data_IF_506573945394
#
_entry.id   IF_506573945394
#
_cell.length_a   1.000
_cell.length_b   1.000
_cell.length_c   1.000
_cell.angle_alpha   90.00
_cell.angle_beta   90.00
_cell.angle_gamma   90.00
#
_symmetry.space_group_name_H-M   'P 1'
#
loop_
_entity.id
_entity.type
_entity.pdbx_description
1 polymer ?
#
# COMPACT_ATOMS: atom_id res chain seq x y z
N UNK A 1 13.67 5.49 -10.56
CA UNK A 1 14.74 5.20 -9.71
C UNK A 1 14.45 6.01 -8.44
N UNK A 2 13.97 6.04 -7.49
CA UNK A 2 14.19 6.60 -6.26
C UNK A 2 16.09 6.50 -5.88
N UNK A 3 16.34 7.78 -5.01
CA UNK A 3 17.86 7.52 -4.35
C UNK A 3 18.08 5.97 -3.58
N UNK A 4 18.66 4.94 -3.45
CA UNK A 4 18.87 4.06 -2.86
C UNK A 4 19.43 3.98 -1.20
N UNK A 5 19.79 5.51 -0.97
CA UNK A 5 20.62 5.87 0.27
C UNK A 5 19.47 7.13 0.92
N UNK A 6 19.02 7.78 0.35
CA UNK A 6 17.79 8.67 0.79
C UNK A 6 16.68 7.86 1.05
N UNK A 7 15.85 8.84 2.04
CA UNK A 7 14.20 8.61 2.93
C UNK A 7 13.64 9.08 1.88
N UNK A 8 13.96 8.55 0.34
CA UNK A 8 12.68 9.64 -0.45
C UNK A 8 11.79 7.68 -0.48
N UNK A 9 10.13 8.47 -0.61
CA UNK A 9 9.42 7.07 -1.32
C UNK A 9 8.41 7.39 -2.32
N UNK A 10 7.72 6.51 -2.75
CA UNK A 10 6.87 7.02 -3.77
C UNK A 10 5.54 7.18 -2.94
N UNK A 11 4.11 8.17 -3.37
CA UNK A 11 2.79 7.91 -3.14
C UNK A 11 2.05 8.18 -4.08
N UNK A 12 1.05 7.51 -3.97
CA UNK A 12 0.06 7.45 -5.27
C UNK A 12 -1.37 8.65 -4.42
N UNK A 13 -1.96 9.43 -5.31
CA UNK A 13 -3.03 10.23 -5.04
C UNK A 13 -4.26 9.56 -5.67
N UNK A 14 -4.90 8.61 -4.98
CA UNK A 14 -6.44 8.19 -6.05
C UNK A 14 -7.34 9.28 -6.25
N UNK A 15 -7.74 9.00 -7.63
CA UNK A 15 -8.33 10.23 -7.96
C UNK A 15 -9.88 10.15 -7.85
N UNK A 16 -11.09 11.38 -7.44
CA UNK A 16 -12.35 11.13 -7.32
C UNK A 16 -13.31 10.74 -8.33
N UNK A 17 -14.18 9.42 -8.58
CA UNK A 17 -15.19 9.46 -8.84
C UNK A 17 -16.28 9.16 -8.44
N UNK A 18 -17.18 10.19 -8.94
CA UNK A 18 -19.01 9.62 -8.79
C UNK A 18 -19.42 8.83 -9.46
N UNK A 19 -19.13 7.46 -10.28
CA UNK A 19 -19.54 6.33 -10.54
C UNK A 19 -18.46 5.09 -9.78
N UNK A 20 -18.67 4.29 -9.22
CA UNK A 20 -18.06 2.89 -8.46
C UNK A 20 -17.67 2.47 -8.96
N UNK A 21 -18.35 1.75 -10.57
CA UNK A 21 -17.64 1.33 -11.88
C UNK A 21 -16.67 1.61 -12.85
N UNK A 22 -16.46 2.63 -12.29
CA UNK A 22 -15.03 4.00 -13.27
C UNK A 22 -13.55 3.18 -13.29
N UNK A 23 -13.56 3.12 -14.45
CA UNK A 23 -11.22 2.78 -14.35
C UNK A 23 -10.83 3.43 -13.02
N UNK A 24 -10.06 2.53 -11.91
CA UNK A 24 -9.13 3.44 -10.93
C UNK A 24 -8.26 4.05 -11.73
N UNK A 25 -8.06 5.73 -11.25
CA UNK A 25 -6.85 6.58 -11.93
C UNK A 25 -6.17 7.17 -10.71
N UNK A 26 -5.01 6.89 -10.87
CA UNK A 26 -3.79 7.40 -9.78
C UNK A 26 -3.11 8.16 -10.23
N UNK A 27 -2.15 9.18 -9.71
CA UNK A 27 -1.32 9.89 -9.85
C UNK A 27 -0.13 9.29 -9.25
N UNK A 28 1.10 9.00 -9.55
CA UNK A 28 2.47 8.65 -8.57
C UNK A 28 3.44 10.09 -8.47
N UNK A 29 3.64 9.95 -7.12
CA UNK A 29 4.94 10.96 -6.82
C UNK A 29 5.55 10.89 -5.97
N UNK A 30 6.39 11.48 -6.10
CA UNK A 30 8.06 11.26 -4.76
C UNK A 30 7.33 12.54 -3.53
N UNK A 31 8.35 11.85 -2.57
CA UNK A 31 8.86 12.53 -1.64
C UNK A 31 9.37 12.26 -0.56
N UNK A 32 10.01 12.82 0.63
CA UNK A 32 10.94 12.16 1.12
C UNK A 32 10.08 12.04 3.12
N UNK A 33 10.33 10.82 3.39
CA UNK A 33 10.01 10.60 4.74
C UNK A 33 10.09 12.27 5.74
N UNK A 34 11.08 12.89 5.33
CA UNK A 34 10.85 14.55 6.86
C UNK A 34 10.15 15.16 6.63
N UNK A 35 9.59 15.37 4.87
CA UNK A 35 8.48 16.57 4.83
C UNK A 35 7.68 15.42 3.98
N UNK A 36 7.05 14.69 4.10
CA UNK A 36 5.63 13.98 4.04
C UNK A 36 4.43 14.19 4.00
N UNK A 37 3.62 14.73 2.98
CA UNK A 37 2.42 14.88 3.38
C UNK A 37 1.42 14.18 4.12
N UNK A 38 0.15 14.56 5.05
CA UNK A 38 -0.76 13.41 5.40
C UNK A 38 -0.73 12.29 4.37
N UNK A 39 -0.73 11.18 4.76
CA UNK A 39 -1.04 10.08 3.82
C UNK A 39 -1.14 8.65 4.58
N UNK A 40 -2.03 7.69 3.83
CA UNK A 40 -2.30 6.31 4.47
C UNK A 40 -1.16 5.30 3.93
N UNK A 41 -1.65 4.44 4.28
CA UNK A 41 -0.71 2.98 4.31
C UNK A 41 -1.48 1.61 3.82
N UNK A 42 -1.47 1.51 2.41
CA UNK A 42 -2.40 -0.09 2.34
C UNK A 42 -2.39 -1.62 2.37
N UNK A 43 -2.58 -1.82 3.29
CA UNK A 43 -2.75 -3.46 3.42
C UNK A 43 -3.45 -4.03 3.19
N UNK A 44 -3.68 -5.26 2.53
CA UNK A 44 -3.22 -5.27 1.14
C UNK A 44 -2.99 -7.04 0.20
N UNK A 45 -4.07 -7.60 0.46
CA UNK A 45 -3.59 -9.24 0.36
C UNK A 45 -3.62 -8.97 -1.43
N UNK A 46 -2.07 -9.94 -1.64
CA UNK A 46 -1.74 -9.36 -3.30
C UNK A 46 -2.60 -10.85 -3.75
N UNK A 47 -3.09 -11.77 -3.39
CA UNK A 47 -3.73 -12.75 -4.23
C UNK A 47 -3.23 -13.37 -5.03
N UNK A 48 -4.05 -13.71 -5.97
CA UNK A 48 -3.90 -14.38 -7.73
C UNK A 48 -3.76 -13.04 -8.25
N UNK A 49 -2.07 -13.38 -9.09
CA UNK A 49 -1.77 -12.38 -10.38
C UNK A 49 -1.73 -12.58 -11.65
N UNK A 50 -2.77 -14.09 -12.04
CA UNK A 50 -2.47 -14.94 -13.01
C UNK A 50 -3.13 -13.53 -13.91
N UNK A 51 -4.23 -13.18 -13.33
CA UNK A 51 -5.13 -12.34 -14.29
C UNK A 51 -5.55 -10.82 -14.10
N UNK A 52 -4.33 -10.20 -14.31
CA UNK A 52 -4.04 -8.45 -13.42
C UNK A 52 -5.02 -7.34 -14.52
N UNK A 53 -5.89 -6.81 -13.40
CA UNK A 53 -6.86 -5.43 -14.05
C UNK A 53 -5.49 -4.65 -14.43
N UNK A 54 -5.50 -3.55 -15.45
CA UNK A 54 -5.49 -2.36 -15.44
C UNK A 54 -6.00 -1.01 -15.13
N UNK A 55 -5.15 -0.60 -13.89
CA UNK A 55 -5.66 0.99 -13.16
C UNK A 55 -5.21 1.67 -14.50
N UNK A 56 -5.03 3.32 -14.04
CA UNK A 56 -4.75 4.14 -14.99
C UNK A 56 -3.54 4.55 -13.99
N UNK A 57 -2.28 4.73 -14.32
CA UNK A 57 -1.23 5.62 -13.22
C UNK A 57 -0.41 6.34 -14.39
N UNK A 58 -0.48 7.95 -13.80
CA UNK A 58 -0.15 9.14 -14.55
C UNK A 58 -0.76 8.80 -15.92
N UNK A 59 -2.10 8.57 -16.46
CA UNK A 59 -2.36 8.06 -17.40
C UNK A 59 -2.41 6.90 -18.32
N UNK A 60 -1.09 6.49 -17.85
CA UNK A 60 -0.80 4.94 -18.61
C UNK A 60 -1.45 3.82 -17.92
N UNK A 61 -1.73 2.95 -18.21
CA UNK A 61 -2.14 1.67 -18.22
C UNK A 61 -1.09 0.49 -17.42
N UNK A 62 -1.63 0.61 -15.92
CA UNK A 62 -0.52 -0.26 -15.18
C UNK A 62 -1.31 -1.32 -14.73
N UNK A 63 -0.85 -2.28 -14.55
CA UNK A 63 -1.63 -3.76 -14.52
C UNK A 63 -1.22 -3.87 -12.47
N UNK A 64 -2.23 -4.62 -11.92
CA UNK A 64 -2.79 -4.81 -10.59
C UNK A 64 -3.57 -6.26 -10.52
N UNK A 65 -2.83 -6.51 -9.56
CA UNK A 65 -3.96 -7.81 -9.22
C UNK A 65 -5.07 -7.71 -8.76
N UNK A 66 -5.89 -8.91 -8.88
CA UNK A 66 -7.30 -8.48 -8.67
C UNK A 66 -8.27 -7.22 -7.20
N UNK A 67 -7.38 -8.45 -5.92
CA UNK A 67 -7.56 -7.53 -4.83
C UNK A 67 -7.02 -6.25 -4.53
N UNK A 68 -5.68 -5.68 -4.91
CA UNK A 68 -5.39 -4.31 -5.55
C UNK A 68 -6.32 -3.53 -5.79
N UNK A 69 -7.26 -4.10 -6.94
CA UNK A 69 -7.74 -3.64 -7.63
C UNK A 69 -8.90 -2.92 -7.11
N UNK A 70 -9.86 -3.65 -6.67
CA UNK A 70 -10.93 -3.62 -5.39
C UNK A 70 -10.96 -3.35 -4.50
N UNK A 71 -9.41 -3.20 -3.92
CA UNK A 71 -8.81 -2.19 -2.55
C UNK A 71 -8.90 -1.12 -3.29
N UNK A 72 -7.93 -0.13 -3.61
CA UNK A 72 -8.34 0.78 -4.58
C UNK A 72 -9.89 1.44 -4.79
N UNK A 73 -10.67 0.19 -5.59
CA UNK A 73 -12.12 0.99 -5.89
C UNK A 73 -12.67 1.37 -4.31
N UNK A 74 -12.30 0.42 -3.31
CA UNK A 74 -13.10 1.06 -2.47
C UNK A 74 -12.79 2.00 -1.80
N UNK A 75 -11.40 2.35 -1.75
CA UNK A 75 -10.82 3.11 -1.27
C UNK A 75 -11.30 4.66 -1.74
N UNK A 76 -11.45 4.52 -3.27
CA UNK A 76 -11.96 5.61 -3.43
C UNK A 76 -13.47 6.46 -3.45
N UNK A 77 -14.10 5.06 -3.52
CA UNK A 77 -15.60 5.63 -2.88
C UNK A 77 -15.72 5.77 -1.49
N UNK A 78 -14.79 5.67 -0.33
CA UNK A 78 -14.58 5.95 0.79
C UNK A 78 -14.39 7.38 1.33
N UNK A 79 -13.44 8.09 -0.01
CA UNK A 79 -13.28 9.21 -0.11
C UNK A 79 -13.90 10.24 -0.71
N UNK A 80 -14.60 9.97 -1.16
CA UNK A 80 -15.73 10.99 -2.09
C UNK A 80 -15.17 11.45 -3.03
N UNK A 81 -15.34 13.06 -2.94
CA UNK A 81 -14.36 13.82 -4.17
C UNK A 81 -13.30 14.47 -3.03
N UNK A 82 -12.85 13.79 -2.47
CA UNK A 82 -11.67 14.35 -1.64
C UNK A 82 -10.25 13.22 -2.10
N UNK A 83 -9.10 14.33 -2.74
CA UNK A 83 -8.11 13.20 -3.45
C UNK A 83 -7.63 12.36 -2.30
N UNK A 84 -7.67 11.05 -2.04
CA UNK A 84 -6.70 10.38 -1.06
C UNK A 84 -5.40 10.26 -1.25
N UNK A 85 -4.29 10.03 -0.52
CA UNK A 85 -2.95 10.20 -0.85
C UNK A 85 -2.72 8.42 -0.39
N UNK A 86 -1.91 7.43 -0.58
CA UNK A 86 -2.24 6.18 0.24
C UNK A 86 -0.22 5.55 -0.63
N UNK A 87 0.65 5.14 0.60
CA UNK A 87 1.46 4.29 0.12
C UNK A 87 0.85 3.07 -0.38
N UNK A 88 1.31 2.58 -1.39
CA UNK A 88 0.79 1.08 -1.83
C UNK A 88 2.36 0.25 -2.45
N UNK A 89 2.80 -1.15 -1.83
CA UNK A 89 3.86 -1.86 -2.36
C UNK A 89 3.87 -1.62 -3.55
N UNK A 90 3.21 -2.64 -4.41
CA UNK A 90 2.98 -2.71 -5.21
C UNK A 90 2.95 -1.81 -6.64
N UNK A 91 2.79 -0.20 -6.10
CA UNK A 91 2.48 0.55 -6.85
C UNK A 91 4.00 1.87 -6.28
N UNK A 92 4.18 1.69 -5.27
CA UNK A 92 5.44 2.69 -4.62
C UNK A 92 6.65 2.32 -4.51
N UNK A 93 7.14 1.32 -5.11
CA UNK A 93 8.35 0.19 -4.59
C UNK A 93 8.54 -0.46 -6.35
N UNK A 94 9.54 0.37 -6.55
CA UNK A 94 9.89 -0.46 -8.24
C UNK A 94 10.02 -1.83 -7.83
N UNK A 95 9.11 -2.84 -8.30
CA UNK A 95 9.09 -4.66 -8.29
C UNK A 95 10.77 -4.96 -8.96
N UNK A 96 11.23 -4.58 -9.94
CA UNK A 96 12.31 -4.89 -10.78
C UNK A 96 13.65 -4.74 -11.01
N UNK A 97 13.87 -3.90 -9.82
CA UNK A 97 15.32 -3.14 -9.43
C UNK A 97 15.26 -3.88 -7.76
N UNK A 98 16.18 -5.47 -7.37
CA UNK A 98 16.46 -5.84 -6.49
C UNK A 98 17.22 -4.60 -5.44
N UNK A 99 17.72 -3.73 -6.05
CA UNK A 99 18.31 -2.51 -5.21
C UNK A 99 17.09 -1.35 -4.44
N UNK A 100 16.44 -1.10 -5.20
CA UNK A 100 15.28 -0.08 -4.88
C UNK A 100 14.19 -0.96 -3.83
N UNK A 101 14.44 -2.14 -4.21
CA UNK A 101 12.72 -2.76 -3.70
C UNK A 101 13.40 -3.31 -2.32
N UNK A 102 14.51 -4.00 -1.97
CA UNK A 102 15.06 -4.48 -1.04
C UNK A 102 15.32 -2.66 0.37
N UNK A 103 15.62 -1.28 -0.94
CA UNK A 103 16.02 -0.53 0.17
C UNK A 103 14.44 0.31 0.78
N UNK A 104 13.49 -0.02 -0.06
CA UNK A 104 12.42 0.40 0.30
C UNK A 104 11.78 -0.42 1.26
N UNK A 105 12.07 -2.13 1.18
CA UNK A 105 11.49 -2.91 1.74
C UNK A 105 12.02 -2.55 3.41
N UNK A 106 13.15 -2.26 3.47
CA UNK A 106 13.96 -1.79 4.92
C UNK A 106 13.36 -0.62 5.49
N UNK A 107 12.84 0.11 4.66
CA UNK A 107 11.94 1.63 5.12
C UNK A 107 10.20 1.28 5.51
N UNK A 108 9.70 0.34 5.01
CA UNK A 108 8.66 -0.51 5.22
C UNK A 108 8.03 0.19 6.71
N UNK A 109 8.79 0.03 7.77
CA UNK A 109 8.65 0.30 9.24
C UNK A 109 8.12 1.68 9.03
N UNK A 110 9.34 2.64 9.09
CA UNK A 110 9.17 3.99 9.20
C UNK A 110 7.94 4.21 7.81
N UNK A 111 7.60 3.67 7.25
CA UNK A 111 6.33 4.31 6.34
C UNK A 111 5.38 4.12 6.72
N UNK A 112 5.02 3.04 7.11
CA UNK A 112 4.06 2.74 8.38
C UNK A 112 4.14 2.93 9.72
N UNK A 113 4.58 3.64 10.07
CA UNK A 113 4.80 4.30 11.58
C UNK A 113 4.55 5.96 10.75
N UNK A 114 4.37 6.39 10.11
CA UNK A 114 4.50 7.53 9.31
C UNK A 114 3.18 7.49 8.71
N UNK A 115 2.71 6.66 8.46
CA UNK A 115 1.15 7.00 8.43
C UNK A 115 -0.20 7.46 9.35
N UNK A 116 -0.67 8.32 8.52
CA UNK A 116 -2.21 8.93 9.21
C UNK A 116 -2.78 8.04 9.99
N UNK A 117 -2.87 6.68 9.08
CA UNK A 117 -3.62 5.34 9.20
C UNK A 117 -3.81 4.75 8.52
N UNK A 118 -3.42 3.11 9.21
CA UNK A 118 -3.50 1.74 7.99
C UNK A 118 -4.73 1.54 7.47
N UNK A 119 -4.81 1.47 6.39
CA UNK A 119 -6.22 0.59 6.29
C UNK A 119 -5.69 -0.86 5.84
N UNK A 120 -6.43 -1.27 5.95
CA UNK A 120 -6.76 -3.01 6.14
C UNK A 120 -7.47 -4.05 5.40
N UNK A 121 -7.50 -4.34 3.83
CA UNK A 121 -8.17 -5.32 3.22
C UNK A 121 -8.29 -6.20 3.19
N UNK A 122 -9.24 -6.70 3.38
CA UNK A 122 -9.45 -8.36 3.90
C UNK A 122 -9.93 -9.20 3.02
N UNK A 123 -10.61 -8.05 2.18
CA UNK A 123 -11.60 -8.74 0.70
C UNK A 123 -12.80 -8.32 0.21
N UNK A 124 -13.95 -8.90 -0.11
CA UNK A 124 -15.13 -8.21 -0.35
C UNK A 124 -15.95 -9.27 0.38
N UNK A 125 -16.79 -9.01 1.17
CA UNK A 125 -17.74 -9.94 2.11
C UNK A 125 -18.51 -10.47 1.72
N UNK A 126 -19.18 -11.61 1.41
CA UNK A 126 -20.34 -12.04 0.43
C UNK A 126 -21.58 -11.90 0.63
N UNK A 127 -21.80 -10.07 1.70
CA UNK A 127 -22.94 -9.90 1.32
C UNK A 127 -22.97 -8.10 1.31
N UNK A 128 -21.82 -8.00 0.72
CA UNK A 128 -21.29 -6.05 0.78
C UNK A 128 -20.91 -5.72 1.91
N UNK A 129 -20.76 -6.02 2.95
CA UNK A 129 -20.35 -5.37 3.98
C UNK A 129 -19.20 -5.62 4.10
N UNK A 130 -18.20 -4.31 4.39
CA UNK A 130 -16.81 -4.51 4.40
C UNK A 130 -16.05 -4.83 6.27
N UNK A 131 -15.01 -5.64 5.61
CA UNK A 131 -14.08 -5.46 6.77
C UNK A 131 -12.53 -4.64 6.11
N UNK A 132 -12.42 -3.28 6.25
CA UNK A 132 -11.43 -2.35 5.96
C UNK A 132 -11.44 -2.11 7.89
N UNK A 133 -10.64 -3.15 8.56
CA UNK A 133 -10.39 -2.64 9.67
C UNK A 133 -9.51 -1.31 9.58
N UNK A 134 -10.12 -0.16 9.86
CA UNK A 134 -9.86 0.95 10.42
C UNK A 134 -8.91 1.40 11.53
N UNK A 135 -7.83 0.55 11.40
CA UNK A 135 -6.90 0.82 12.95
C UNK A 135 -6.44 2.83 12.63
N UNK A 136 -7.02 3.50 13.88
CA UNK A 136 -6.42 4.57 13.94
C UNK A 136 -4.89 4.46 14.55
N UNK A 137 -4.02 5.33 14.53
CA UNK A 137 -2.29 5.44 14.21
C UNK A 137 -2.34 4.76 16.10
N UNK A 138 -2.73 4.54 16.74
CA UNK A 138 -2.03 3.72 17.78
C UNK A 138 -1.01 4.07 18.54
N UNK A 139 -0.12 4.38 17.72
CA UNK A 139 1.67 4.17 17.73
C UNK A 139 2.30 4.51 18.67
N UNK A 140 2.44 3.82 19.86
CA UNK A 140 3.12 3.50 20.59
C UNK A 140 3.87 2.14 20.52
N UNK A 141 5.23 1.88 20.67
CA UNK A 141 5.75 0.72 20.79
C UNK A 141 5.21 -0.78 20.72
N UNK A 142 4.45 -0.54 21.76
CA UNK A 142 3.70 -1.73 21.84
C UNK A 142 2.46 -2.15 20.20
N UNK A 143 2.22 -0.77 19.71
CA UNK A 143 0.77 -1.06 19.07
C UNK A 143 1.50 -1.52 16.87
N UNK A 144 3.44 -1.31 16.98
CA UNK A 144 3.76 -2.22 15.64
C UNK A 144 4.12 -3.76 16.15
N UNK A 145 3.88 -3.92 17.15
CA UNK A 145 3.62 -5.71 17.18
C UNK A 145 2.36 -6.04 16.65
N UNK A 146 1.36 -5.40 17.36
CA UNK A 146 0.27 -5.80 17.00
C UNK A 146 0.16 -5.18 15.17
N UNK A 147 0.61 -4.07 14.85
CA UNK A 147 0.40 -4.10 13.05
C UNK A 147 1.40 -5.49 12.81
N UNK A 148 2.80 -5.81 13.16
CA UNK A 148 3.75 -6.59 12.80
C UNK A 148 2.79 -8.16 13.00
N UNK A 149 2.20 -8.55 13.80
CA UNK A 149 1.81 -9.79 14.39
C UNK A 149 0.02 -9.84 13.42
N UNK A 150 -0.64 -8.97 13.19
CA UNK A 150 -1.48 -8.82 11.95
C UNK A 150 -1.03 -9.27 10.50
N UNK A 151 0.02 -8.73 10.26
CA UNK A 151 0.70 -9.08 9.20
C UNK A 151 0.87 -10.59 8.95
N UNK A 152 1.79 -10.76 10.07
CA UNK A 152 2.09 -12.18 10.20
C UNK A 152 1.04 -13.16 10.10
N UNK A 153 0.12 -12.97 10.72
CA UNK A 153 -1.21 -13.80 10.50
C UNK A 153 -1.80 -14.42 9.18
N UNK A 154 -1.39 -13.38 8.19
CA UNK A 154 -1.66 -13.30 6.87
C UNK A 154 -0.61 -13.37 5.58
N UNK A 155 0.46 -12.88 5.99
CA UNK A 155 1.49 -12.52 4.66
C UNK A 155 2.40 -13.25 4.70
N UNK A 156 3.38 -13.19 5.50
CA UNK A 156 5.27 -13.16 5.42
C UNK A 156 5.53 -14.88 4.69
N UNK A 157 4.90 -15.35 4.47
CA UNK A 157 5.57 -16.64 3.78
C UNK A 157 5.43 -16.10 2.24
N UNK A 158 4.99 -15.35 1.71
CA UNK A 158 5.23 -15.41 -0.14
C UNK A 158 5.39 -14.10 -0.76
N UNK A 159 6.25 -13.16 -0.45
CA UNK A 159 6.68 -12.40 -1.26
C UNK A 159 8.70 -11.85 -0.11
N UNK A 160 9.77 -12.77 -0.36
CA UNK A 160 11.11 -12.85 -0.67
C UNK A 160 11.40 -11.54 1.05
N UNK A 161 11.01 -12.04 2.01
CA UNK A 161 11.40 -11.47 3.44
C UNK A 161 11.73 -12.70 4.06
N UNK A 162 12.77 -13.63 3.68
CA UNK A 162 13.30 -14.58 4.37
C UNK A 162 14.58 -15.14 4.17
N UNK A 163 15.37 -13.64 3.48
CA UNK A 163 16.85 -13.68 3.62
C UNK A 163 17.39 -12.50 4.52
N UNK A 164 16.72 -11.63 5.18
CA UNK A 164 17.51 -10.84 6.17
C UNK A 164 16.86 -10.88 7.59
N UNK A 165 15.77 -11.47 7.66
CA UNK A 165 15.29 -11.43 9.38
C UNK A 165 15.80 -12.28 9.79
N UNK A 166 16.67 -13.41 8.87
CA UNK A 166 17.67 -14.83 9.85
C UNK A 166 18.98 -14.28 9.82
N UNK A 167 19.46 -13.43 9.24
CA UNK A 167 20.84 -12.97 9.01
C UNK A 167 20.65 -11.53 9.88
N UNK A 168 20.29 -11.36 10.60
CA UNK A 168 20.33 -10.01 11.42
C UNK A 168 20.11 -9.92 13.06
N UNK A 169 19.93 -11.05 13.33
CA UNK A 169 21.05 -11.31 14.97
C UNK A 169 20.32 -12.76 15.40
#
# INVERSE_FOLDING_TARGET
PLDPTGTEIRLIRIEPSQQFSAQVRCSIFKVRLEDVPTYYALSYCWGDQSNPICIRLNGCLFPVGINLYLALRRLRSLAGDVPAVYWVDAVCIDQKTDEERGHQVSMMRNIYEGANEVSVWLGEAAQGSMDFLKQPALFGQRSWKAIRDLFLRAWWNRVWIYQEIVVSR
#
